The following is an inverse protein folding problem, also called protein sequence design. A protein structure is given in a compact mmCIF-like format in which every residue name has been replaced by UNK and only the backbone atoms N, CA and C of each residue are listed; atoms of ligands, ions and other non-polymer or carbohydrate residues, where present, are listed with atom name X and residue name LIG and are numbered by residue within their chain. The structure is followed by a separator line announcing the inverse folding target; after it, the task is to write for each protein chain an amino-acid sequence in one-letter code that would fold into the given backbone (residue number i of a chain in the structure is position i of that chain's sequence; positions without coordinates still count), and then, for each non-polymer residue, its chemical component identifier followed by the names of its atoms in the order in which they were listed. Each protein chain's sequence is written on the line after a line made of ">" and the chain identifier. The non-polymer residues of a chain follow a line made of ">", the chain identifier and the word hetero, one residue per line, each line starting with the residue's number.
data_IF_651528835819
#
_entry.id   IF_651528835819
#
_cell.length_a   1.000
_cell.length_b   1.000
_cell.length_c   1.000
_cell.angle_alpha   90.00
_cell.angle_beta   90.00
_cell.angle_gamma   90.00
#
_symmetry.space_group_name_H-M   'P 1'
#
loop_
_entity.id
_entity.type
_entity.pdbx_description
1 polymer ?
#
# COMPACT_ATOMS: atom_id res chain seq x y z
N UNK A 1 -10.42 30.55 22.87
CA UNK A 1 -9.47 30.79 22.79
C UNK A 1 -8.58 29.48 22.27
N UNK A 2 -9.10 28.36 22.51
CA UNK A 2 -8.58 27.34 22.07
C UNK A 2 -8.50 26.99 20.54
N UNK A 3 -9.63 27.28 19.26
CA UNK A 3 -9.10 27.67 18.37
C UNK A 3 -7.79 28.62 17.52
N UNK A 4 -7.74 29.55 18.43
CA UNK A 4 -6.79 30.03 18.18
C UNK A 4 -5.71 29.80 18.44
N UNK A 5 -5.09 28.92 19.76
CA UNK A 5 -3.70 28.12 20.36
C UNK A 5 -3.44 26.85 19.02
N UNK A 6 -4.50 26.49 18.75
CA UNK A 6 -4.71 25.39 17.69
C UNK A 6 -3.73 26.03 16.03
N UNK A 7 -4.60 27.38 16.37
CA UNK A 7 -3.90 27.76 14.50
C UNK A 7 -2.32 28.37 14.60
N UNK A 8 -1.91 28.83 16.06
CA UNK A 8 -0.44 29.14 15.85
C UNK A 8 0.26 27.76 16.21
N UNK A 9 -0.26 27.04 16.79
CA UNK A 9 0.43 25.53 16.30
C UNK A 9 1.23 24.97 15.12
N UNK A 10 -0.12 25.00 14.08
CA UNK A 10 -0.15 24.55 12.75
C UNK A 10 1.02 26.06 12.02
N UNK A 11 0.68 27.07 12.40
CA UNK A 11 1.89 28.11 11.49
C UNK A 11 2.91 28.14 12.43
N UNK A 12 3.34 27.66 13.42
CA UNK A 12 4.31 27.51 14.07
C UNK A 12 5.43 26.41 13.36
N UNK A 13 4.53 25.21 13.16
CA UNK A 13 4.64 23.88 13.05
C UNK A 13 5.40 24.23 11.45
N UNK A 14 4.48 24.98 10.26
CA UNK A 14 5.02 25.20 8.86
C UNK A 14 6.24 26.02 9.12
N UNK A 15 6.22 26.96 10.24
CA UNK A 15 7.49 27.67 9.75
C UNK A 15 8.78 26.47 10.31
N UNK A 16 8.39 26.20 11.46
CA UNK A 16 9.99 25.48 11.70
C UNK A 16 9.45 24.17 10.47
N UNK A 17 8.92 23.29 9.34
CA UNK A 17 9.51 22.81 8.34
C UNK A 17 10.30 23.68 6.93
N UNK A 18 9.56 24.80 7.07
CA UNK A 18 10.32 25.86 5.72
C UNK A 18 11.53 25.74 6.24
N UNK A 19 12.20 26.09 7.39
CA UNK A 19 13.69 26.41 7.72
C UNK A 19 14.24 25.49 7.77
N UNK A 20 13.71 23.82 7.80
CA UNK A 20 14.94 22.76 7.82
C UNK A 20 14.48 22.25 6.12
N UNK A 21 14.27 22.64 5.30
CA UNK A 21 13.89 22.44 3.97
C UNK A 21 15.01 23.35 3.15
N UNK A 22 15.33 24.53 3.60
CA UNK A 22 16.31 25.23 2.36
C UNK A 22 17.81 24.84 3.41
N UNK A 23 18.01 24.31 4.15
CA UNK A 23 19.33 24.00 4.48
C UNK A 23 19.95 22.33 4.07
N UNK A 24 18.96 21.54 3.81
CA UNK A 24 19.22 20.61 2.95
C UNK A 24 18.83 20.50 1.83
N UNK A 25 18.79 21.37 1.19
CA UNK A 25 19.29 21.07 -0.37
C UNK A 25 20.15 20.45 -1.10
N UNK A 26 19.67 19.54 -1.93
CA UNK A 26 21.14 19.23 -2.61
C UNK A 26 21.48 20.04 -3.89
N UNK A 27 22.85 20.25 -3.94
CA UNK A 27 23.46 20.59 -5.35
C UNK A 27 22.67 21.03 -6.46
N UNK A 28 22.42 19.43 -6.73
CA UNK A 28 21.92 18.92 -8.04
C UNK A 28 20.58 17.52 -7.46
N UNK A 29 20.15 17.75 -8.53
CA UNK A 29 18.88 16.72 -7.71
C UNK A 29 19.29 15.29 -8.24
N UNK A 30 19.30 14.47 -7.87
CA UNK A 30 19.51 12.69 -8.14
C UNK A 30 18.04 12.25 -8.48
N UNK A 31 18.38 11.40 -9.54
CA UNK A 31 17.10 10.65 -10.07
C UNK A 31 17.36 9.27 -10.12
N UNK A 32 16.26 8.56 -9.26
CA UNK A 32 16.68 7.17 -9.28
C UNK A 32 15.19 5.92 -9.71
N UNK A 33 15.68 4.91 -10.79
CA UNK A 33 14.90 4.42 -11.19
C UNK A 33 15.12 2.69 -10.84
N UNK A 34 14.28 2.62 -10.73
CA UNK A 34 14.55 1.11 -10.02
C UNK A 34 13.04 -0.14 -10.13
N UNK A 35 13.73 -1.52 -9.40
CA UNK A 35 12.71 -2.36 -9.43
C UNK A 35 12.28 -2.58 -7.94
N UNK A 36 11.45 -3.04 -7.88
CA UNK A 36 10.88 -3.85 -6.26
C UNK A 36 9.91 -5.08 -6.47
N UNK A 37 10.07 -5.79 -5.42
CA UNK A 37 9.51 -7.34 -5.39
C UNK A 37 9.38 -7.93 -3.98
N UNK A 38 7.96 -8.46 -3.66
CA UNK A 38 8.16 -8.81 -2.35
C UNK A 38 6.73 -9.33 -2.92
N UNK A 39 6.16 -9.80 -1.20
CA UNK A 39 4.92 -10.47 -0.60
C UNK A 39 4.50 -9.57 0.29
N UNK A 40 2.56 -9.86 -0.27
CA UNK A 40 1.68 -8.80 0.56
C UNK A 40 0.70 -9.93 1.06
N UNK A 41 0.51 -9.89 2.61
CA UNK A 41 -0.56 -10.16 3.15
C UNK A 41 -1.91 -9.34 2.80
N UNK A 42 -3.37 -9.68 2.71
CA UNK A 42 -4.55 -9.17 2.33
C UNK A 42 -5.40 -9.44 2.92
N UNK A 43 -6.31 -8.70 3.43
CA UNK A 43 -8.12 -8.77 3.93
C UNK A 43 -8.32 -8.15 3.72
N UNK A 44 -10.08 -7.73 3.77
CA UNK A 44 -11.00 -7.38 3.14
C UNK A 44 -11.20 -6.44 4.84
N UNK A 45 -11.70 -5.15 4.63
CA UNK A 45 -11.79 -4.54 5.83
C UNK A 45 -14.19 -3.83 5.49
N UNK A 46 -14.58 -4.84 6.27
CA UNK A 46 -16.16 -4.46 6.27
C UNK A 46 -16.44 -3.64 6.82
N UNK A 47 -17.57 -2.26 6.64
CA UNK A 47 -18.07 -1.32 7.88
C UNK A 47 -19.61 -1.35 7.26
N UNK A 48 -20.64 -1.42 8.21
CA UNK A 48 -19.78 -2.28 9.42
C UNK A 48 -20.18 -3.76 8.97
N UNK A 49 -18.89 -4.44 10.32
CA UNK A 49 -18.79 -5.93 10.40
C UNK A 49 -19.73 -6.92 10.03
N UNK A 50 -19.83 -7.75 8.82
CA UNK A 50 -20.52 -9.24 8.78
C UNK A 50 -20.54 -9.73 9.50
N UNK A 51 -21.51 -9.90 10.33
CA UNK A 51 -22.02 -11.32 11.43
C UNK A 51 -21.73 -12.63 10.96
N UNK A 52 -21.24 -13.17 11.73
CA UNK A 52 -21.07 -14.75 11.03
C UNK A 52 -20.52 -15.22 10.12
N UNK A 53 -19.26 -14.31 9.99
CA UNK A 53 -18.52 -14.21 8.79
C UNK A 53 -16.80 -14.57 9.19
N UNK A 54 -16.68 -15.67 9.63
CA UNK A 54 -14.83 -15.80 9.49
C UNK A 54 -13.93 -15.44 8.32
N UNK A 55 -13.81 -13.74 8.34
CA UNK A 55 -12.71 -13.42 6.79
C UNK A 55 -11.47 -13.88 7.62
N UNK A 56 -10.80 -14.57 6.98
CA UNK A 56 -9.43 -14.95 7.15
C UNK A 56 -8.26 -14.31 5.84
N UNK A 57 -7.11 -13.80 6.20
CA UNK A 57 -6.38 -13.24 5.46
C UNK A 57 -5.94 -14.42 4.60
N UNK A 58 -5.86 -13.09 3.49
CA UNK A 58 -5.74 -14.16 1.89
C UNK A 58 -4.50 -14.43 2.12
N UNK A 59 -4.39 -15.91 1.42
CA UNK A 59 -2.75 -16.38 1.26
C UNK A 59 -1.98 -15.02 0.66
N UNK A 60 -0.63 -15.32 1.29
CA UNK A 60 0.53 -14.64 0.77
C UNK A 60 0.64 -14.69 -0.50
N UNK A 61 0.33 -13.59 -1.21
CA UNK A 61 0.05 -13.24 -2.81
C UNK A 61 1.73 -12.07 -2.57
N UNK A 62 2.04 -12.56 -4.39
CA UNK A 62 3.09 -11.56 -5.12
C UNK A 62 2.89 -10.07 -5.76
N UNK A 63 3.75 -9.63 -5.28
CA UNK A 63 4.24 -8.32 -5.15
C UNK A 63 4.71 -7.65 -6.20
N UNK A 64 5.09 -7.00 -7.27
CA UNK A 64 6.15 -5.89 -8.00
C UNK A 64 5.94 -5.18 -8.79
N UNK A 65 7.05 -3.74 -8.91
CA UNK A 65 6.77 -2.74 -9.74
C UNK A 65 8.25 -2.14 -10.18
N UNK A 66 7.92 -1.41 -10.84
CA UNK A 66 9.03 -0.25 -11.28
C UNK A 66 8.98 1.20 -10.22
N UNK A 67 10.01 1.53 -9.93
CA UNK A 67 10.27 2.77 -9.17
C UNK A 67 10.82 3.82 -9.59
N UNK A 68 10.29 5.01 -9.44
CA UNK A 68 11.28 6.30 -9.97
C UNK A 68 10.70 6.94 -8.85
N UNK A 69 12.66 7.65 -8.20
CA UNK A 69 12.68 8.83 -7.29
C UNK A 69 13.11 9.46 -7.43
N UNK A 70 12.73 11.02 -7.44
CA UNK A 70 13.51 12.24 -7.60
C UNK A 70 13.72 12.94 -6.05
N UNK A 71 15.11 13.18 -5.89
CA UNK A 71 15.45 13.31 -4.59
C UNK A 71 16.00 15.30 -5.14
N UNK A 72 15.14 16.18 -4.41
CA UNK A 72 15.92 17.55 -4.47
C UNK A 72 16.56 17.99 -3.30
N UNK A 73 16.46 17.28 -2.29
CA UNK A 73 16.79 17.10 -0.61
C UNK A 73 17.66 16.02 -0.28
N UNK A 74 18.47 16.11 0.93
CA UNK A 74 19.29 14.98 1.27
C UNK A 74 18.17 14.18 2.68
N UNK A 75 17.17 14.82 2.72
CA UNK A 75 15.92 14.40 3.61
C UNK A 75 14.69 13.63 3.21
N UNK A 76 14.44 14.38 2.14
CA UNK A 76 13.08 14.53 1.23
C UNK A 76 13.45 13.53 -0.34
N UNK A 77 12.59 13.18 -0.91
CA UNK A 77 12.32 12.82 -2.06
C UNK A 77 10.80 12.73 -2.34
N UNK A 78 10.72 12.84 -3.40
CA UNK A 78 9.26 11.76 -4.12
C UNK A 78 9.90 11.07 -4.79
N UNK A 79 8.60 9.86 -4.75
CA UNK A 79 8.16 8.45 -5.34
C UNK A 79 7.83 8.43 -5.97
N UNK A 80 7.47 8.08 -7.02
CA UNK A 80 6.46 7.19 -7.65
C UNK A 80 6.71 5.71 -8.24
N UNK A 81 5.51 5.30 -8.00
CA UNK A 81 5.56 4.01 -8.73
C UNK A 81 4.62 3.32 -9.87
N UNK A 82 4.48 2.55 -9.91
CA UNK A 82 3.96 1.39 -11.09
C UNK A 82 3.90 -0.52 -10.65
N UNK A 83 2.91 -0.46 -9.41
CA UNK A 83 3.54 -1.66 -9.32
C UNK A 83 1.84 -2.93 -9.85
N UNK A 84 2.29 -3.78 -9.67
CA UNK A 84 1.38 -5.00 -9.89
C UNK A 84 1.51 -5.91 -8.59
N UNK A 85 0.04 -5.86 -8.24
CA UNK A 85 -0.22 -6.76 -7.23
C UNK A 85 -1.70 -7.89 -7.27
N UNK A 86 -1.12 -8.76 -6.46
CA UNK A 86 -2.58 -9.33 -5.54
C UNK A 86 -3.27 -9.24 -4.59
N UNK A 87 -4.34 -8.72 -4.23
CA UNK A 87 -4.79 -8.97 -3.39
C UNK A 87 -6.33 -9.53 -2.96
N UNK A 88 -7.14 -9.68 -1.83
CA UNK A 88 -8.11 -10.52 -1.42
C UNK A 88 -8.62 -10.83 -0.72
N UNK A 89 -9.40 -11.87 -0.26
CA UNK A 89 -9.61 -12.52 1.04
C UNK A 89 -10.05 -13.89 0.95
N UNK A 90 -9.83 -14.38 1.97
CA UNK A 90 -10.64 -15.84 2.56
C UNK A 90 -11.66 -15.63 3.05
N UNK A 91 -12.54 -16.48 2.89
CA UNK A 91 -14.07 -16.98 3.77
C UNK A 91 -13.80 -18.52 4.21
N UNK A 92 -14.45 -19.09 5.23
CA UNK A 92 -14.36 -20.39 5.61
C UNK A 92 -15.92 -20.41 6.30
N UNK A 93 -16.60 -21.40 5.21
CA UNK A 93 -18.02 -21.76 5.58
C UNK A 93 -18.15 -22.97 6.39
N UNK A 94 -18.56 -23.54 7.73
CA UNK A 94 -18.47 -24.60 8.26
C UNK A 94 -17.66 -24.61 9.93
N UNK A 95 -17.91 -25.44 10.52
CA UNK A 95 -18.15 -25.30 11.89
C UNK A 95 -16.05 -26.26 11.76
N UNK A 96 -15.47 -26.37 11.13
CA UNK A 96 -14.45 -27.13 11.15
C UNK A 96 -12.98 -26.49 9.95
N UNK A 97 -12.24 -25.99 10.47
CA UNK A 97 -10.88 -25.58 9.31
C UNK A 97 -10.29 -26.99 8.07
N UNK A 98 -10.72 -28.11 8.67
CA UNK A 98 -10.44 -29.14 8.51
C UNK A 98 -11.29 -29.44 7.17
N UNK A 99 -12.97 -29.41 7.21
CA UNK A 99 -13.64 -29.90 6.37
C UNK A 99 -14.70 -28.69 5.58
N UNK A 100 -14.50 -27.40 6.03
CA UNK A 100 -14.71 -26.47 5.48
C UNK A 100 -14.78 -25.98 4.71
N UNK A 101 -15.56 -25.91 3.79
CA UNK A 101 -15.35 -24.85 2.43
C UNK A 101 -14.78 -23.73 2.44
N UNK A 102 -13.27 -23.32 2.01
CA UNK A 102 -12.96 -22.22 1.86
C UNK A 102 -13.34 -21.68 0.45
N UNK A 103 -13.81 -20.47 0.28
CA UNK A 103 -14.17 -19.42 -0.70
C UNK A 103 -12.90 -18.41 -0.60
N UNK A 104 -11.83 -17.89 -1.77
CA UNK A 104 -10.83 -17.16 -2.00
C UNK A 104 -11.21 -16.92 -3.14
N UNK A 105 -10.81 -15.33 -2.86
CA UNK A 105 -11.13 -14.57 -3.69
C UNK A 105 -9.76 -13.48 -4.19
N UNK A 106 -8.94 -13.57 -5.06
CA UNK A 106 -8.35 -12.71 -5.56
C UNK A 106 -8.32 -11.96 -6.54
N UNK A 107 -7.92 -10.13 -6.17
CA UNK A 107 -7.88 -9.42 -7.44
C UNK A 107 -6.69 -9.11 -7.92
N UNK A 108 -6.41 -8.99 -8.88
CA UNK A 108 -5.15 -8.13 -9.69
C UNK A 108 -5.35 -6.70 -9.80
N UNK A 109 -4.57 -5.98 -9.21
CA UNK A 109 -4.47 -4.43 -9.46
C UNK A 109 -3.31 -3.94 -10.31
N UNK A 110 -3.28 -3.35 -10.87
CA UNK A 110 -2.08 -2.16 -11.03
C UNK A 110 -2.00 -1.21 -10.33
N UNK A 111 -1.64 -0.71 -9.25
CA UNK A 111 -1.66 0.66 -8.20
C UNK A 111 -0.37 1.42 -8.77
N UNK A 112 -0.50 2.94 -8.76
CA UNK A 112 0.48 4.40 -9.21
C UNK A 112 0.37 4.91 -7.36
N UNK A 113 0.95 4.25 -6.27
CA UNK A 113 1.37 5.27 -5.37
C UNK A 113 2.11 7.12 -5.67
N UNK A 114 1.78 7.45 -5.20
CA UNK A 114 2.63 8.81 -4.98
C UNK A 114 2.94 9.29 -3.79
N UNK A 115 4.36 8.83 -3.42
CA UNK A 115 5.33 8.40 -1.84
C UNK A 115 5.55 9.59 -1.84
N UNK A 116 6.01 10.81 -0.38
CA UNK A 116 6.82 11.14 0.25
C UNK A 116 7.74 10.44 0.18
N UNK A 117 9.35 10.59 0.35
CA UNK A 117 10.33 9.60 1.11
C UNK A 117 11.29 10.35 1.69
N UNK A 118 11.07 9.96 3.22
CA UNK A 118 11.45 10.66 4.05
C UNK A 118 12.99 9.47 4.85
N UNK A 119 13.95 9.89 4.32
CA UNK A 119 15.36 9.81 4.34
C UNK A 119 15.93 9.95 5.47
N UNK A 120 16.59 9.18 6.61
CA UNK A 120 16.94 9.63 7.79
C UNK A 120 18.02 8.60 8.02
N UNK A 121 19.02 9.46 8.36
CA UNK A 121 20.96 8.83 9.01
C UNK A 121 21.81 9.22 8.24
N UNK A 122 23.01 8.49 8.54
CA UNK A 122 24.18 8.94 7.57
C UNK A 122 25.26 7.90 7.31
N UNK A 123 25.77 8.45 6.18
CA UNK A 123 26.61 7.42 5.60
C UNK A 123 25.89 6.74 4.12
N UNK A 124 26.10 5.89 4.37
CA UNK A 124 25.50 4.27 3.75
C UNK A 124 24.22 3.39 3.89
N UNK A 125 24.04 3.69 4.83
CA UNK A 125 22.80 3.00 5.42
C UNK A 125 21.88 4.21 6.39
N UNK A 126 20.72 4.01 5.66
CA UNK A 126 19.66 5.03 5.97
C UNK A 126 18.50 4.39 6.27
N UNK A 127 17.67 4.73 7.26
CA UNK A 127 16.36 4.34 7.48
C UNK A 127 15.85 5.44 6.64
N UNK A 128 14.24 4.87 6.15
CA UNK A 128 13.10 5.72 5.14
C UNK A 128 11.74 5.76 5.89
N UNK A 129 10.61 6.73 5.55
CA UNK A 129 9.67 6.71 5.97
C UNK A 129 8.87 7.02 4.53
N UNK A 130 8.11 6.20 3.85
CA UNK A 130 7.02 6.50 2.93
C UNK A 130 5.76 6.96 3.19
N UNK A 131 5.14 7.96 2.68
CA UNK A 131 3.59 8.06 2.96
C UNK A 131 3.20 8.67 1.89
N UNK A 132 2.44 8.47 1.60
CA UNK A 132 0.78 9.18 -0.06
C UNK A 132 -0.02 8.54 0.17
N UNK A 133 -0.97 9.13 -1.44
CA UNK A 133 -1.98 8.27 -1.74
C UNK A 133 -1.70 7.45 -2.85
N UNK A 134 -2.54 6.73 -3.22
CA UNK A 134 -2.76 5.81 -4.09
C UNK A 134 -3.80 5.78 -5.05
N UNK A 135 -3.54 5.46 -6.25
CA UNK A 135 -4.67 4.78 -6.60
C UNK A 135 -4.16 3.60 -7.66
N UNK A 136 -5.54 2.85 -7.71
CA UNK A 136 -5.58 1.36 -8.00
C UNK A 136 -6.63 1.25 -8.84
N UNK A 137 -6.31 0.40 -9.95
CA UNK A 137 -6.95 -0.31 -11.02
C UNK A 137 -7.28 -1.51 -10.99
N UNK A 138 -8.75 -2.30 -10.82
CA UNK A 138 -8.78 -3.83 -11.13
C UNK A 138 -8.77 -4.35 -12.33
N UNK A 139 -7.70 -5.53 -12.54
CA UNK A 139 -7.62 -5.45 -14.15
C UNK A 139 -8.44 -6.90 -13.88
N UNK A 140 -8.35 -7.91 -13.30
CA UNK A 140 -8.68 -9.06 -13.23
C UNK A 140 -9.22 -9.28 -11.97
N UNK A 141 -9.73 -10.27 -11.96
CA UNK A 141 -10.41 -11.05 -10.58
C UNK A 141 -10.20 -12.80 -10.83
N UNK A 142 -10.39 -13.47 -9.68
CA UNK A 142 -10.05 -14.93 -9.74
C UNK A 142 -11.10 -15.24 -8.31
N UNK A 143 -11.60 -16.28 -8.58
CA UNK A 143 -12.33 -17.11 -7.48
C UNK A 143 -11.88 -18.28 -6.87
N UNK A 144 -11.49 -19.14 -6.09
CA UNK A 144 -11.13 -20.43 -5.93
C UNK A 144 -12.29 -21.18 -4.53
N UNK A 145 -12.71 -21.98 -4.67
CA UNK A 145 -13.56 -22.38 -3.88
C UNK A 145 -12.86 -23.93 -3.96
N UNK A 146 -12.18 -24.66 -2.52
CA UNK A 146 -11.81 -25.66 -2.37
C UNK A 146 -12.88 -26.72 -1.12
N UNK A 147 -12.70 -27.49 -1.22
CA UNK A 147 -13.48 -28.84 -0.62
C UNK A 147 -15.31 -28.07 -0.96
N UNK A 148 -15.85 -28.46 -2.12
CA UNK A 148 -17.11 -27.72 -2.28
C UNK A 148 -18.07 -28.70 -1.57
N UNK A 149 -18.41 -28.99 -0.29
CA UNK A 149 -19.18 -29.66 0.69
C UNK A 149 -19.93 -28.66 1.31
N UNK A 150 -20.35 -27.49 1.78
CA UNK A 150 -21.36 -26.43 1.90
C UNK A 150 -22.04 -26.05 1.19
N UNK A 151 -23.31 -25.55 0.81
CA UNK A 151 -24.20 -24.33 0.77
C UNK A 151 -23.31 -23.31 0.63
N UNK A 152 -22.52 -22.82 -0.11
CA UNK A 152 -22.24 -21.42 -0.12
C UNK A 152 -23.55 -20.33 -0.91
N UNK A 153 -23.85 -19.67 0.41
CA UNK A 153 -25.17 -18.63 0.18
C UNK A 153 -24.99 -17.72 -0.91
N UNK A 154 -25.49 -17.21 -1.81
CA UNK A 154 -25.00 -16.14 -2.38
C UNK A 154 -25.10 -14.56 -1.73
N UNK A 155 -24.01 -14.21 -1.74
CA UNK A 155 -24.20 -12.90 -0.72
C UNK A 155 -23.79 -12.04 -1.86
N UNK A 156 -23.68 -10.76 -1.33
CA UNK A 156 -23.32 -9.42 -1.90
C UNK A 156 -21.78 -9.36 -2.06
N UNK A 157 -20.67 -10.07 -0.97
CA UNK A 157 -19.11 -10.21 -1.48
C UNK A 157 -18.84 -11.27 -2.74
N UNK A 158 -19.97 -12.29 -3.11
CA UNK A 158 -19.58 -13.17 -4.07
C UNK A 158 -19.78 -12.58 -5.20
N UNK A 159 -21.02 -11.41 -5.52
CA UNK A 159 -21.15 -10.62 -6.79
C UNK A 159 -19.75 -9.96 -7.46
N UNK A 160 -19.98 -10.11 -9.12
CA UNK A 160 -18.48 -9.68 -9.69
C UNK A 160 -18.54 -8.03 -8.93
N UNK A 161 -17.31 -7.47 -9.10
CA UNK A 161 -16.57 -6.25 -8.63
C UNK A 161 -17.39 -5.01 -9.76
N UNK A 162 -17.81 -4.12 -9.03
CA UNK A 162 -18.97 -2.91 -9.55
C UNK A 162 -18.16 -2.07 -9.89
N UNK A 163 -16.80 -1.71 -8.46
CA UNK A 163 -15.93 -0.45 -8.93
C UNK A 163 -14.39 -0.97 -9.18
N UNK A 164 -14.23 -0.96 -10.09
CA UNK A 164 -12.63 -1.45 -10.13
C UNK A 164 -11.69 -0.25 -10.06
N UNK A 165 -12.19 1.00 -9.57
CA UNK A 165 -11.30 1.95 -9.32
C UNK A 165 -11.43 2.39 -8.13
N UNK A 166 -9.76 2.04 -7.36
CA UNK A 166 -9.79 1.90 -6.03
C UNK A 166 -8.46 3.73 -5.91
N UNK A 167 -9.14 4.21 -4.79
CA UNK A 167 -8.15 4.83 -4.42
C UNK A 167 -7.81 5.18 -2.59
N UNK A 168 -6.78 4.85 -1.97
CA UNK A 168 -6.28 4.72 -1.12
C UNK A 168 -5.19 5.80 -0.39
N UNK A 169 -4.50 5.20 0.57
CA UNK A 169 -3.02 5.61 0.87
C UNK A 169 -2.15 4.60 1.54
N UNK A 170 -1.06 5.11 1.16
CA UNK A 170 0.06 4.10 1.83
C UNK A 170 1.06 4.46 2.52
N UNK A 171 1.50 3.97 3.60
CA UNK A 171 2.60 3.69 4.60
C UNK A 171 3.66 2.95 4.58
N UNK A 172 4.64 3.27 4.47
CA UNK A 172 5.91 2.32 4.35
C UNK A 172 7.36 2.75 5.77
N UNK A 173 7.88 1.87 5.93
CA UNK A 173 9.11 2.20 6.94
C UNK A 173 10.36 1.09 6.15
N UNK A 174 11.38 1.84 6.26
CA UNK A 174 12.12 0.61 5.63
C UNK A 174 13.75 1.04 5.95
N UNK A 175 14.54 0.66 5.42
CA UNK A 175 15.78 0.28 5.42
C UNK A 175 16.91 0.80 4.40
N UNK A 176 17.63 1.30 4.20
CA UNK A 176 18.27 1.29 2.19
C UNK A 176 20.08 1.41 2.38
N UNK A 177 20.60 0.40 1.76
CA UNK A 177 22.09 0.56 1.28
C UNK A 177 22.57 1.48 0.60
N UNK A 178 23.13 2.28 0.36
CA UNK A 178 23.45 3.04 -0.78
C UNK A 178 24.99 2.59 -1.25
N UNK A 179 25.21 2.15 -2.11
CA UNK A 179 26.45 1.37 -2.83
C UNK A 179 27.43 2.35 -3.72
N UNK A 180 28.44 3.19 -3.39
CA UNK A 180 29.02 4.12 -4.57
C UNK A 180 28.75 3.68 -5.74
N UNK A 181 29.27 2.44 -6.33
CA UNK A 181 29.48 1.94 -7.59
C UNK A 181 27.58 1.45 -8.88
N UNK A 182 27.29 0.79 -7.40
CA UNK A 182 26.02 -0.58 -7.96
C UNK A 182 25.07 0.18 -8.15
N UNK A 183 24.53 0.66 -6.92
CA UNK A 183 23.13 1.58 -6.92
C UNK A 183 22.44 1.51 -5.15
N UNK A 184 21.46 1.47 -5.19
CA UNK A 184 21.05 1.82 -3.92
C UNK A 184 19.91 0.11 -3.71
N UNK A 185 20.02 -0.39 -2.77
CA UNK A 185 19.14 -1.91 -2.21
C UNK A 185 18.50 -1.18 -1.25
N UNK A 186 16.90 -1.40 -0.87
CA UNK A 186 16.19 -1.19 -0.49
C UNK A 186 15.15 -2.16 -0.02
N UNK A 187 14.64 -2.78 1.46
CA UNK A 187 13.83 -3.19 2.44
C UNK A 187 12.76 -2.23 2.53
N UNK A 188 11.69 -2.88 2.81
CA UNK A 188 10.50 -2.36 3.03
C UNK A 188 9.63 -2.82 3.86
N UNK A 189 9.03 -2.16 4.61
CA UNK A 189 7.50 -3.17 5.53
C UNK A 189 6.39 -1.97 5.17
N UNK A 190 5.21 -2.49 4.53
CA UNK A 190 4.25 -1.20 4.06
C UNK A 190 2.92 -2.08 4.04
N UNK A 191 1.74 -0.88 5.06
CA UNK A 191 0.81 -0.74 5.33
C UNK A 191 -0.18 -0.19 3.76
N UNK A 192 -0.91 -1.02 2.97
CA UNK A 192 -1.50 0.14 2.72
C UNK A 192 -3.52 -0.55 2.73
N UNK A 193 -4.16 0.86 2.55
CA UNK A 193 -5.26 0.85 2.84
C UNK A 193 -6.23 1.69 1.96
N UNK A 194 -6.92 0.67 1.24
CA UNK A 194 -8.18 1.57 0.00
C UNK A 194 -9.07 2.23 1.11
N UNK A 195 -9.63 3.43 0.36
CA UNK A 195 -10.35 4.33 0.71
C UNK A 195 -12.01 3.88 -0.30
N UNK A 196 -11.24 3.62 -1.41
CA UNK A 196 -12.74 3.48 -2.73
C UNK A 196 -13.44 1.84 -2.10
N UNK A 197 -14.38 1.79 -2.21
CA UNK A 197 -15.73 0.68 -1.60
C UNK A 197 -15.09 -0.52 -3.58
N UNK A 198 -15.10 -1.66 -3.50
CA UNK A 198 -14.88 -2.16 -4.30
C UNK A 198 -16.55 -2.64 -4.66
N UNK A 199 -16.93 -2.46 -4.13
CA UNK A 199 -18.65 -2.84 -4.33
C UNK A 199 -19.41 -1.52 -4.29
N UNK A 200 -20.10 -1.24 -5.81
CA UNK A 200 -21.59 -0.50 -4.96
C UNK A 200 -22.85 -0.91 -4.23
N UNK A 201 -22.64 -0.12 -3.00
CA UNK A 201 -23.06 -0.62 -1.98
C UNK A 201 -24.43 0.74 -2.09
N UNK A 202 -26.27 0.03 -2.29
CA UNK A 202 -27.05 0.60 -2.25
C UNK A 202 -27.55 0.27 -0.73
N UNK A 203 -28.48 1.39 -0.41
CA UNK A 203 -29.03 1.31 1.10
C UNK A 203 -29.44 0.05 1.52
N UNK A 204 -29.54 -1.03 0.93
CA UNK A 204 -30.42 -2.82 1.35
C UNK A 204 -29.23 -3.46 1.79
N UNK A 205 -27.50 -3.18 1.86
CA UNK A 205 -27.36 -4.18 2.38
C UNK A 205 -26.72 -4.41 3.33
N UNK A 206 -25.88 -5.35 4.02
CA UNK A 206 -25.48 -5.73 5.23
C UNK A 206 -24.16 -5.11 5.70
N UNK A 207 -23.79 -4.30 4.82
CA UNK A 207 -22.24 -3.25 4.73
C UNK A 207 -22.14 -2.10 4.03
N UNK A 208 -21.62 -1.13 4.47
CA UNK A 208 -21.66 0.08 3.49
C UNK A 208 -20.70 0.30 2.92
N UNK A 209 -19.41 -0.31 3.20
CA UNK A 209 -17.75 -0.20 2.33
C UNK A 209 -17.68 -1.70 2.94
N UNK A 210 -16.85 -2.00 1.50
CA UNK A 210 -15.89 -2.77 1.24
C UNK A 210 -14.19 -2.62 1.33
N UNK A 211 -13.51 -2.34 1.98
CA UNK A 211 -12.01 -1.89 1.32
C UNK A 211 -11.00 -2.45 1.57
N UNK A 212 -10.05 -2.91 0.68
CA UNK A 212 -8.87 -3.81 0.94
C UNK A 212 -7.86 -2.97 1.78
N UNK A 213 -7.33 -4.30 2.72
CA UNK A 213 -6.07 -3.54 3.43
C UNK A 213 -5.25 -4.20 3.14
N UNK A 214 -3.96 -4.20 3.27
CA UNK A 214 -2.34 -4.98 3.64
C UNK A 214 -1.96 -4.84 3.67
N UNK A 215 -0.63 -5.70 4.25
CA UNK A 215 0.85 -5.41 5.19
C UNK A 215 1.65 -6.26 3.83
N UNK A 216 2.51 -5.14 3.20
CA UNK A 216 3.82 -5.68 2.54
C UNK A 216 4.96 -5.51 2.82
N UNK A 217 6.21 -6.81 2.69
CA UNK A 217 7.40 -6.45 2.72
C UNK A 217 7.97 -6.76 1.46
N UNK A 218 8.49 -5.86 0.88
CA UNK A 218 9.36 -5.39 -0.09
C UNK A 218 10.85 -5.55 -0.49
N UNK A 219 11.25 -5.88 -1.26
CA UNK A 219 12.82 -6.04 -1.73
C UNK A 219 13.23 -4.97 -3.12
N UNK A 220 13.80 -3.89 -3.32
CA UNK A 220 14.24 -3.02 -4.08
C UNK A 220 15.55 -3.01 -4.39
N UNK A 221 15.92 -2.25 -5.59
CA UNK A 221 16.94 -1.92 -5.98
C UNK A 221 16.75 -0.70 -7.51
N UNK A 222 17.67 -0.10 -6.77
CA UNK A 222 17.54 1.12 -7.76
C UNK A 222 18.58 1.83 -8.37
N UNK A 223 18.79 2.23 -9.22
CA UNK A 223 20.04 2.85 -10.09
C UNK A 223 20.12 4.17 -9.97
N UNK A 224 21.10 4.63 -9.84
CA UNK A 224 21.40 6.19 -9.96
C UNK A 224 21.83 6.53 -11.27
N UNK A 225 21.17 7.20 -11.93
CA UNK A 225 20.90 8.22 -13.01
C UNK A 225 22.16 9.34 -13.35
N UNK A 226 21.94 10.05 -12.09
CA UNK A 226 22.90 11.12 -12.50
C UNK A 226 23.98 11.08 -11.03
N UNK A 227 25.15 10.50 -11.15
CA UNK A 227 25.93 10.35 -9.97
C UNK A 227 26.53 11.58 -9.98
N UNK A 228 26.37 12.14 -8.45
CA UNK A 228 26.96 13.01 -7.92
C UNK A 228 28.72 12.95 -8.14
N UNK A 229 29.46 14.25 -9.23
CA UNK A 229 30.48 14.46 -9.33
C UNK A 229 31.31 14.77 -7.74
#
# INVERSE_FOLDING_TARGET
>A
KVMRIRLYIILALSLLTSSVWAQNRLQRPEIFLGVHGGVKASTMFYNPSVKNLDILHSPLTGNGGLVFRYAEHRVCALQIECNYMQQGWAELYGSDAKSGTLYTRHLHYIEIPFLMHIGLGKKNFRGFFNLGPQIGYCIAEETKISNPGATISAQKQHDPITNRFDWGAAAGLGCYYRTNKIGVFQLEARFSFSLGGVFDVGQLHYFKMASPMGLSVNLGYLWEFKKRK
#
